data_IF_012750582733
#
_entry.id   IF_012750582733
#
_cell.length_a   1.000
_cell.length_b   1.000
_cell.length_c   1.000
_cell.angle_alpha   90.00
_cell.angle_beta   90.00
_cell.angle_gamma   90.00
#
_symmetry.space_group_name_H-M   'P 1'
#
loop_
_entity.id
_entity.type
_entity.pdbx_description
1 polymer ?
#
# COMPACT_ATOMS: atom_id res chain seq x y z
N UNK A 1 -0.92 0.14 -23.88
CA UNK A 1 -1.33 -0.56 -22.99
C UNK A 1 -2.53 -0.62 -21.57
N UNK A 2 -2.38 1.19 -21.29
CA UNK A 2 -3.56 0.98 -20.43
C UNK A 2 -5.29 0.95 -20.19
N UNK A 3 -5.47 1.08 -21.98
CA UNK A 3 -7.14 0.83 -22.32
C UNK A 3 -6.97 -0.86 -22.25
N UNK A 4 -5.73 -1.20 -23.16
CA UNK A 4 -5.83 -2.43 -23.02
C UNK A 4 -5.71 -4.08 -21.94
N UNK A 5 -5.50 -3.00 -21.02
CA UNK A 5 -5.89 -3.99 -19.66
C UNK A 5 -7.06 -3.50 -18.85
N UNK A 6 -7.22 -2.50 -19.03
CA UNK A 6 -8.70 -2.09 -18.56
C UNK A 6 -9.93 -2.37 -19.12
N UNK A 7 -10.33 -2.87 -20.39
CA UNK A 7 -11.13 -3.52 -20.65
C UNK A 7 -11.72 -4.82 -20.21
N UNK A 8 -10.59 -5.90 -20.30
CA UNK A 8 -10.61 -7.38 -19.93
C UNK A 8 -10.98 -6.85 -18.09
N UNK A 9 -10.56 -6.08 -17.19
CA UNK A 9 -10.67 -5.51 -15.87
C UNK A 9 -11.73 -5.44 -15.46
N UNK A 10 -12.54 -4.60 -16.95
CA UNK A 10 -13.46 -3.38 -16.09
C UNK A 10 -14.79 -4.91 -16.42
N UNK A 11 -14.84 -5.90 -17.01
CA UNK A 11 -15.18 -6.97 -17.55
C UNK A 11 -15.51 -7.84 -16.60
N UNK A 12 -14.31 -8.13 -15.61
CA UNK A 12 -14.15 -9.09 -14.35
C UNK A 12 -14.66 -8.47 -13.03
N UNK A 13 -14.55 -7.58 -13.29
CA UNK A 13 -15.15 -6.63 -11.97
C UNK A 13 -16.97 -6.96 -12.40
N UNK A 14 -17.12 -6.18 -13.80
CA UNK A 14 -18.78 -5.82 -13.48
C UNK A 14 -19.09 -7.33 -13.25
N UNK A 15 -18.92 -8.54 -14.12
CA UNK A 15 -19.26 -9.72 -13.55
C UNK A 15 -18.74 -9.97 -12.05
N UNK A 16 -18.25 -10.04 -11.03
CA UNK A 16 -18.06 -10.16 -9.61
C UNK A 16 -18.81 -9.20 -8.86
N UNK A 17 -19.44 -8.08 -9.44
CA UNK A 17 -20.44 -7.06 -9.09
C UNK A 17 -21.77 -7.94 -9.22
N UNK A 18 -22.27 -8.34 -10.39
CA UNK A 18 -23.18 -8.73 -10.81
C UNK A 18 -23.24 -10.04 -9.49
N UNK A 19 -22.53 -10.98 -9.37
CA UNK A 19 -22.42 -12.70 -8.39
C UNK A 19 -22.90 -11.75 -7.03
N UNK A 20 -22.14 -11.36 -6.63
CA UNK A 20 -22.09 -9.83 -5.79
C UNK A 20 -23.76 -9.87 -5.15
N UNK A 21 -24.34 -9.50 -6.23
CA UNK A 21 -25.77 -8.78 -5.84
C UNK A 21 -26.79 -10.19 -5.69
N UNK A 22 -26.25 -11.36 -6.00
CA UNK A 22 -27.17 -12.19 -5.75
C UNK A 22 -26.70 -13.65 -5.19
N UNK A 23 -25.45 -13.39 -4.55
CA UNK A 23 -24.67 -14.72 -3.63
C UNK A 23 -25.42 -14.31 -2.33
N UNK A 24 -25.66 -15.71 -1.83
CA UNK A 24 -26.04 -15.73 0.05
C UNK A 24 -25.16 -16.73 0.78
N UNK A 25 -24.03 -17.37 -0.02
CA UNK A 25 -23.28 -17.77 0.78
C UNK A 25 -22.26 -17.37 1.50
N UNK A 26 -21.73 -17.32 2.71
CA UNK A 26 -21.24 -16.34 3.29
C UNK A 26 -19.58 -16.29 2.90
N UNK A 27 -19.37 -17.75 2.18
CA UNK A 27 -17.66 -17.86 2.03
C UNK A 27 -17.64 -17.39 0.31
N UNK A 28 -18.57 -17.75 -0.51
CA UNK A 28 -18.75 -17.29 -1.58
C UNK A 28 -18.49 -15.51 -1.49
N UNK A 29 -19.49 -14.99 -1.35
CA UNK A 29 -19.37 -13.62 -0.88
C UNK A 29 -17.65 -13.01 -0.42
N UNK A 30 -17.42 -13.78 0.51
CA UNK A 30 -15.81 -13.08 1.18
C UNK A 30 -14.82 -13.27 -0.16
N UNK A 31 -14.88 -14.35 -1.01
CA UNK A 31 -14.21 -14.89 -1.99
C UNK A 31 -14.24 -14.10 -2.87
N UNK A 32 -15.89 -13.36 -3.31
CA UNK A 32 -16.03 -12.49 -4.33
C UNK A 32 -15.74 -10.98 -3.98
N UNK A 33 -15.90 -10.93 -2.56
CA UNK A 33 -15.33 -9.58 -2.20
C UNK A 33 -13.69 -9.52 -1.81
N UNK A 34 -13.00 -10.23 -1.91
CA UNK A 34 -11.34 -10.53 -2.08
C UNK A 34 -11.19 -10.48 -3.83
N UNK A 35 -11.81 -10.95 -4.70
CA UNK A 35 -11.57 -10.84 -5.80
C UNK A 35 -11.68 -9.45 -6.67
N UNK A 36 -12.56 -8.76 -6.28
CA UNK A 36 -13.03 -7.26 -6.20
C UNK A 36 -11.81 -6.60 -6.28
N UNK A 37 -11.59 -6.51 -4.58
CA UNK A 37 -10.48 -5.60 -4.20
C UNK A 37 -9.37 -5.99 -4.99
N UNK A 38 -8.99 -7.13 -4.94
CA UNK A 38 -7.64 -7.38 -5.84
C UNK A 38 -7.53 -6.86 -7.20
N UNK A 39 -8.53 -6.89 -7.81
CA UNK A 39 -8.87 -7.15 -9.35
C UNK A 39 -8.61 -5.38 -9.39
N UNK A 40 -9.77 -4.26 -8.53
CA UNK A 40 -9.01 -2.65 -8.69
C UNK A 40 -7.99 -2.38 -8.39
N UNK A 41 -7.11 -2.99 -7.36
CA UNK A 41 -5.91 -2.50 -6.74
C UNK A 41 -4.98 -2.67 -7.89
N UNK A 42 -4.97 -4.02 -7.90
CA UNK A 42 -4.34 -4.56 -9.65
C UNK A 42 -4.61 -3.65 -10.67
N UNK A 43 -5.50 -2.83 -10.99
CA UNK A 43 -5.77 -1.96 -12.20
C UNK A 43 -5.08 -0.91 -11.81
N UNK A 44 -5.42 -0.05 -10.58
CA UNK A 44 -4.98 0.42 -10.29
C UNK A 44 -3.19 0.65 -10.39
N UNK A 45 -2.16 -0.33 -9.59
CA UNK A 45 -1.29 -0.08 -9.52
C UNK A 45 -1.04 -0.06 -11.16
N UNK A 46 -1.12 -0.57 -12.13
CA UNK A 46 -1.13 -0.49 -13.58
C UNK A 46 -1.05 0.55 -13.96
N UNK A 47 -2.47 1.48 -14.21
CA UNK A 47 -2.37 2.78 -14.25
C UNK A 47 -1.71 3.68 -13.68
N UNK A 48 -1.55 3.75 -12.36
CA UNK A 48 -0.86 4.44 -11.97
C UNK A 48 0.88 4.13 -12.67
N UNK A 49 1.42 2.79 -12.56
CA UNK A 49 2.29 2.75 -13.31
C UNK A 49 2.83 3.28 -14.77
N UNK A 50 1.56 2.93 -15.41
CA UNK A 50 1.60 3.72 -16.90
C UNK A 50 1.71 5.16 -17.10
N UNK A 51 1.01 5.64 -15.64
CA UNK A 51 0.74 7.42 -15.86
C UNK A 51 2.69 8.09 -15.42
N UNK A 52 3.02 7.22 -14.42
CA UNK A 52 4.21 7.21 -13.76
C UNK A 52 5.64 7.30 -15.38
N UNK A 53 5.35 6.46 -15.76
CA UNK A 53 6.75 5.94 -16.84
C UNK A 53 5.99 6.69 -17.92
N UNK A 54 4.86 7.09 -18.26
CA UNK A 54 4.45 8.53 -19.18
C UNK A 54 4.96 9.95 -18.79
N UNK A 55 5.47 10.15 -17.26
CA UNK A 55 5.52 11.30 -16.63
C UNK A 55 4.10 12.29 -16.28
N UNK A 56 2.84 11.95 -16.26
CA UNK A 56 1.53 11.82 -16.11
C UNK A 56 1.06 12.22 -15.00
N UNK A 57 1.54 11.95 -14.19
CA UNK A 57 1.24 12.30 -12.63
C UNK A 57 1.85 13.23 -12.09
N UNK A 58 0.80 13.87 -11.73
CA UNK A 58 0.59 15.29 -10.83
C UNK A 58 0.09 15.30 -9.51
N UNK A 59 1.35 15.67 -8.71
CA UNK A 59 1.04 15.55 -7.52
C UNK A 59 0.09 17.07 -6.88
N UNK A 60 -1.11 16.70 -6.27
CA UNK A 60 -2.25 17.40 -5.58
C UNK A 60 -1.64 18.25 -4.38
N UNK A 61 -0.79 19.22 -4.44
CA UNK A 61 -0.44 18.99 -3.32
C UNK A 61 -1.05 20.25 -2.27
N UNK A 62 -2.05 19.67 -0.98
CA UNK A 62 -2.91 20.73 0.01
C UNK A 62 -2.32 20.86 0.94
N UNK A 63 -2.88 21.35 1.98
CA UNK A 63 -2.69 21.53 3.35
C UNK A 63 -3.87 20.44 3.80
N UNK A 64 -3.55 19.37 5.16
CA UNK A 64 -4.27 18.07 4.89
C UNK A 64 -4.12 18.01 6.75
N UNK A 65 -5.10 16.97 7.42
CA UNK A 65 -4.71 17.24 8.71
C UNK A 65 -4.01 15.63 8.93
N UNK A 66 -2.80 15.37 9.21
CA UNK A 66 -1.76 14.67 9.63
C UNK A 66 -2.60 13.65 10.27
N UNK A 67 -2.69 13.86 11.56
CA UNK A 67 -3.44 12.86 12.55
C UNK A 67 -4.75 12.72 11.98
N UNK A 68 -5.24 12.97 11.12
CA UNK A 68 -6.96 12.80 11.04
C UNK A 68 -6.43 11.38 9.68
N UNK A 69 -5.42 11.23 8.84
CA UNK A 69 -4.79 10.63 8.00
C UNK A 69 -4.31 9.57 8.65
N UNK A 70 -3.36 9.43 9.78
CA UNK A 70 -3.02 8.60 10.54
C UNK A 70 -3.99 7.86 11.21
N UNK A 71 -4.88 8.38 11.85
CA UNK A 71 -5.92 8.08 12.48
C UNK A 71 -6.63 6.55 11.68
N UNK A 72 -6.79 7.41 10.88
CA UNK A 72 -7.77 6.56 9.78
C UNK A 72 -6.67 5.45 9.47
N UNK A 73 -5.53 5.32 9.12
CA UNK A 73 -4.63 4.20 8.62
C UNK A 73 -4.69 3.02 10.09
N UNK A 74 -4.41 3.76 11.29
CA UNK A 74 -4.32 3.25 12.61
C UNK A 74 -5.82 1.80 12.48
N UNK A 75 -7.23 2.63 12.76
CA UNK A 75 -8.60 2.29 12.44
C UNK A 75 -8.32 0.85 11.62
N UNK A 76 -7.83 1.00 9.88
CA UNK A 76 -7.51 -0.01 9.52
C UNK A 76 -7.25 -1.07 9.47
N UNK A 77 -5.78 -0.59 9.99
CA UNK A 77 -4.75 -1.59 10.39
C UNK A 77 -4.81 -2.52 12.08
N UNK A 78 -5.95 -1.84 13.08
CA UNK A 78 -5.58 -2.52 14.20
C UNK A 78 -6.71 -3.62 13.91
N UNK A 79 -7.83 -3.19 13.13
CA UNK A 79 -8.57 -4.36 12.93
C UNK A 79 -8.12 -5.97 12.67
N UNK A 80 -7.00 -5.60 11.09
CA UNK A 80 -6.25 -6.93 10.50
C UNK A 80 -5.08 -6.97 11.79
N UNK A 81 -4.50 -6.50 12.52
CA UNK A 81 -3.92 -6.69 13.58
C UNK A 81 -4.36 -7.32 14.65
N UNK A 82 -5.72 -7.30 15.00
CA UNK A 82 -6.66 -7.82 15.47
C UNK A 82 -6.67 -9.80 15.15
N UNK A 83 -7.14 -9.69 13.73
CA UNK A 83 -7.14 -11.01 13.31
C UNK A 83 -6.22 -11.29 13.26
N UNK A 84 -5.25 -11.19 13.14
CA UNK A 84 -3.88 -11.64 12.82
C UNK A 84 -2.98 -12.10 14.03
N UNK A 85 -3.48 -11.26 15.27
CA UNK A 85 -2.73 -11.37 16.51
C UNK A 85 -1.30 -11.10 16.31
N UNK A 86 -1.17 -9.78 15.69
CA UNK A 86 -0.01 -9.10 15.52
C UNK A 86 -0.20 -7.78 16.33
N UNK A 87 0.98 -7.26 17.37
CA UNK A 87 1.00 -6.07 17.78
C UNK A 87 1.39 -5.25 16.96
N UNK A 88 0.28 -4.04 16.84
CA UNK A 88 0.33 -2.58 16.26
C UNK A 88 0.53 -1.68 16.80
N UNK A 89 1.82 -0.63 17.04
CA UNK A 89 1.78 0.24 17.88
C UNK A 89 2.43 1.38 17.08
N UNK A 90 1.64 2.23 16.87
CA UNK A 90 1.78 3.61 16.22
C UNK A 90 2.28 5.31 17.36
N UNK A 91 3.36 5.67 17.06
CA UNK A 91 3.88 6.71 18.04
C UNK A 91 4.01 8.04 16.83
N UNK A 92 2.78 9.22 17.14
CA UNK A 92 3.47 9.77 16.93
C UNK A 92 4.11 11.11 17.65
N UNK A 93 5.03 11.65 17.34
CA UNK A 93 5.67 12.41 17.80
C UNK A 93 5.59 13.68 18.28
N UNK A 94 5.87 14.44 19.32
CA UNK A 94 4.86 15.94 19.16
C UNK A 94 5.58 16.70 18.18
N UNK A 95 6.71 16.99 17.75
CA UNK A 95 7.05 17.54 16.63
C UNK A 95 6.19 17.91 15.46
N UNK A 96 5.65 16.59 15.02
CA UNK A 96 5.06 16.70 13.71
C UNK A 96 3.11 17.41 13.60
N UNK A 97 3.75 18.71 12.87
CA UNK A 97 2.46 19.49 12.91
C UNK A 97 1.52 19.17 12.54
N UNK A 98 -0.22 19.55 13.20
CA UNK A 98 -1.62 18.72 13.23
C UNK A 98 -1.90 18.70 11.36
N UNK A 99 -1.22 20.40 10.86
CA UNK A 99 -1.72 20.24 9.36
C UNK A 99 -0.05 20.46 8.84
N UNK A 100 -0.04 19.71 7.55
CA UNK A 100 1.00 19.20 7.19
C UNK A 100 0.59 20.05 5.44
N UNK A 101 1.41 19.69 4.53
CA UNK A 101 1.56 20.48 3.06
C UNK A 101 2.07 19.49 2.18
N UNK A 102 1.15 18.96 1.39
CA UNK A 102 1.70 17.45 0.30
C UNK A 102 0.26 16.97 -0.12
N UNK A 103 -0.12 15.74 -0.73
CA UNK A 103 -0.75 14.70 -1.26
C UNK A 103 -0.93 14.10 -0.60
N UNK A 104 -2.55 14.28 0.53
CA UNK A 104 -2.72 13.39 1.13
C UNK A 104 -3.28 11.89 1.03
N UNK A 105 -3.64 11.92 -0.40
CA UNK A 105 -4.03 10.97 -1.55
C UNK A 105 -2.70 9.59 -1.79
N UNK A 106 -1.59 10.34 -2.08
CA UNK A 106 -0.24 9.77 -2.73
C UNK A 106 0.06 9.06 -1.44
N UNK A 107 0.23 10.07 -0.60
CA UNK A 107 0.83 9.47 0.60
C UNK A 107 -0.07 8.84 1.78
N UNK A 108 -1.22 8.14 1.65
CA UNK A 108 -1.76 7.15 2.05
C UNK A 108 -1.62 6.09 1.26
N UNK A 109 -1.47 6.02 -0.24
CA UNK A 109 -1.50 5.25 -0.80
C UNK A 109 -0.21 4.54 -0.63
N UNK A 110 1.09 5.45 -0.63
CA UNK A 110 2.40 4.74 -0.11
C UNK A 110 2.22 4.06 1.66
N UNK A 111 1.48 4.35 2.28
CA UNK A 111 1.35 4.29 3.43
C UNK A 111 0.81 2.83 3.46
N UNK A 112 -0.43 2.56 2.91
CA UNK A 112 -1.08 1.74 2.63
C UNK A 112 -0.76 0.22 1.77
N UNK A 113 0.31 0.26 1.14
CA UNK A 113 0.97 -0.64 0.02
C UNK A 113 2.45 -0.89 1.29
N UNK A 114 3.46 0.00 2.22
CA UNK A 114 4.09 -0.55 3.23
C UNK A 114 3.32 -1.08 4.36
N UNK A 115 2.54 -0.80 4.94
CA UNK A 115 1.46 -1.31 5.96
C UNK A 115 1.18 -2.95 5.59
N UNK A 116 0.59 -2.85 4.40
CA UNK A 116 0.35 -3.83 4.00
C UNK A 116 0.97 -4.71 3.22
N UNK A 117 2.01 -4.38 3.27
CA UNK A 117 3.35 -5.55 3.12
C UNK A 117 3.93 -5.93 3.95
N UNK A 118 3.92 -5.01 5.44
CA UNK A 118 4.63 -5.66 6.86
C UNK A 118 3.57 -6.52 7.27
N UNK A 119 2.22 -6.31 7.38
CA UNK A 119 1.04 -7.29 7.93
C UNK A 119 0.97 -8.47 7.01
N UNK A 120 1.15 -8.31 5.32
CA UNK A 120 1.40 -9.67 5.14
C UNK A 120 2.90 -10.21 5.49
N UNK A 121 3.88 -9.70 6.19
CA UNK A 121 4.56 -10.87 5.77
C UNK A 121 5.19 -10.86 7.37
N UNK A 122 4.97 -10.32 8.35
CA UNK A 122 4.81 -10.81 9.62
C UNK A 122 3.63 -11.69 10.04
N UNK A 123 3.96 -12.84 10.60
CA UNK A 123 2.86 -13.82 10.89
C UNK A 123 2.86 -14.07 12.35
N UNK A 124 3.94 -13.19 13.46
CA UNK A 124 3.90 -12.83 14.56
C UNK A 124 4.78 -12.10 15.08
N UNK A 125 4.62 -11.57 15.99
CA UNK A 125 5.44 -10.52 17.09
C UNK A 125 4.61 -9.07 16.35
N UNK A 126 5.26 -8.08 16.07
CA UNK A 126 4.92 -6.35 15.87
C UNK A 126 4.80 -6.08 14.40
N UNK A 127 4.19 -4.95 14.37
CA UNK A 127 4.82 -3.88 13.05
C UNK A 127 4.57 -2.39 14.04
N UNK A 128 5.14 -1.81 13.87
CA UNK A 128 5.60 -0.45 14.33
C UNK A 128 5.59 0.72 13.51
N UNK A 129 5.16 1.71 13.68
CA UNK A 129 4.93 2.85 12.95
C UNK A 129 5.13 4.58 13.87
N UNK A 130 6.21 4.79 13.18
CA UNK A 130 6.92 6.20 13.99
C UNK A 130 6.70 7.19 13.10
N UNK A 131 6.10 8.50 13.36
CA UNK A 131 6.06 9.68 12.68
C UNK A 131 6.79 10.51 13.36
N UNK A 132 8.17 11.21 12.92
CA UNK A 132 8.30 12.85 13.54
C UNK A 132 8.65 14.02 12.51
N UNK A 133 8.79 15.17 12.74
CA UNK A 133 8.88 15.83 11.72
C UNK A 133 11.03 16.64 11.97
N UNK A 134 11.28 16.21 10.90
CA UNK A 134 12.64 16.74 10.93
C UNK A 134 13.04 17.56 9.77
N UNK A 135 13.97 18.19 9.31
CA UNK A 135 13.93 19.10 8.11
C UNK A 135 13.19 19.31 7.02
N UNK A 136 12.05 19.79 7.78
CA UNK A 136 10.97 20.42 6.77
C UNK A 136 10.34 18.91 6.34
N UNK A 137 10.53 17.83 6.57
CA UNK A 137 9.91 16.72 5.88
C UNK A 137 9.14 15.81 7.15
N UNK A 138 7.84 15.12 7.38
CA UNK A 138 7.63 14.14 7.88
C UNK A 138 8.37 12.90 8.00
N UNK A 139 9.02 12.14 8.55
CA UNK A 139 9.82 11.12 8.68
C UNK A 139 8.79 9.92 9.15
N UNK A 140 8.38 9.07 8.01
CA UNK A 140 7.56 8.01 8.73
C UNK A 140 8.28 6.71 9.03
N UNK A 141 8.39 6.17 9.66
CA UNK A 141 9.73 4.94 9.80
C UNK A 141 8.49 4.06 10.44
N UNK A 142 8.69 3.00 9.40
CA UNK A 142 8.08 1.59 9.98
C UNK A 142 8.65 0.46 9.75
N UNK A 143 8.73 -0.34 10.75
CA UNK A 143 9.37 -1.36 11.59
C UNK A 143 8.55 -3.16 11.52
N UNK A 144 9.09 -3.89 11.20
CA UNK A 144 8.22 -5.30 11.32
C UNK A 144 9.10 -6.40 11.62
N UNK A 145 8.61 -7.22 12.24
CA UNK A 145 9.52 -8.47 12.74
C UNK A 145 8.71 -9.69 11.95
N UNK A 146 8.98 -9.48 10.60
CA UNK A 146 8.41 -10.26 9.75
C UNK A 146 9.73 -11.06 9.16
N UNK A 147 9.69 -11.57 7.86
CA UNK A 147 10.69 -12.51 7.12
C UNK A 147 12.29 -11.84 6.80
N UNK A 148 12.06 -10.34 6.82
CA UNK A 148 12.54 -9.61 6.60
C UNK A 148 13.10 -9.65 4.84
N UNK A 149 14.09 -8.79 4.38
CA UNK A 149 14.17 -8.45 3.08
C UNK A 149 16.35 -9.21 3.17
N UNK A 150 16.58 -10.11 2.27
CA UNK A 150 18.11 -10.09 1.78
C UNK A 150 18.66 -8.81 1.66
N UNK A 151 19.56 -8.77 1.86
CA UNK A 151 20.37 -7.50 1.96
C UNK A 151 20.63 -7.82 0.45
N UNK A 152 20.71 -8.52 -0.64
CA UNK A 152 20.90 -9.31 -1.98
C UNK A 152 19.60 -8.33 -2.96
N UNK A 153 18.58 -8.28 -1.79
CA UNK A 153 17.39 -7.80 -3.00
C UNK A 153 17.22 -6.38 -2.53
N UNK A 154 17.77 -5.66 -1.28
CA UNK A 154 17.36 -4.32 -1.16
C UNK A 154 17.59 -3.37 -1.87
N UNK A 155 18.54 -3.96 -3.04
CA UNK A 155 18.94 -2.70 -4.44
C UNK A 155 17.53 -3.06 -5.23
N UNK A 156 16.73 -4.05 -5.37
CA UNK A 156 16.30 -4.43 -6.37
C UNK A 156 14.42 -4.53 -6.06
N UNK A 157 14.07 -4.04 -4.80
CA UNK A 157 12.37 -4.41 -4.02
C UNK A 157 11.80 -3.19 -4.56
N UNK A 158 12.85 -1.97 -5.06
CA UNK A 158 11.82 -1.14 -5.84
C UNK A 158 12.18 -1.34 -6.93
N UNK A 159 12.60 -2.41 -7.88
CA UNK A 159 12.53 -2.07 -9.52
C UNK A 159 11.28 -3.09 -10.07
N UNK A 160 10.24 -2.56 -10.71
CA UNK A 160 9.32 -2.80 -11.48
C UNK A 160 9.13 -4.46 -11.70
N UNK A 161 7.79 -5.04 -11.06
CA UNK A 161 7.63 -6.31 -10.97
C UNK A 161 9.07 -7.39 -10.52
N UNK A 162 9.33 -6.71 -9.91
CA UNK A 162 10.41 -7.75 -9.24
C UNK A 162 9.54 -8.32 -7.61
N UNK A 163 9.97 -9.57 -7.71
CA UNK A 163 9.09 -10.37 -6.33
C UNK A 163 10.28 -11.39 -5.93
N UNK A 164 10.38 -10.78 -4.86
CA UNK A 164 11.58 -11.63 -3.51
C UNK A 164 12.12 -12.46 -3.96
N UNK A 165 11.60 -13.91 -3.62
CA UNK A 165 12.10 -14.99 -3.72
C UNK A 165 11.07 -16.16 -4.64
N UNK A 166 11.41 -16.58 -5.46
CA UNK A 166 10.32 -17.13 -6.43
C UNK A 166 9.09 -18.60 -5.59
N UNK A 167 9.74 -18.97 -4.53
CA UNK A 167 8.80 -19.78 -3.39
C UNK A 167 7.58 -18.28 -2.79
N UNK A 168 8.22 -17.12 -2.14
CA UNK A 168 7.10 -16.10 -1.80
C UNK A 168 6.74 -15.62 -2.29
N UNK A 169 6.60 -15.71 -3.71
CA UNK A 169 5.70 -14.86 -5.00
C UNK A 169 4.85 -16.21 -4.79
N UNK A 170 4.88 -17.39 -4.83
CA UNK A 170 3.73 -18.48 -4.97
C UNK A 170 2.95 -18.35 -3.61
N UNK A 171 3.39 -18.37 -2.50
CA UNK A 171 2.76 -18.01 -0.72
C UNK A 171 2.19 -16.90 -0.40
N UNK A 172 2.78 -15.74 -1.30
CA UNK A 172 1.92 -14.13 -0.72
C UNK A 172 1.48 -13.61 -1.86
N UNK A 173 1.90 -13.63 -3.36
CA UNK A 173 1.32 -13.37 -4.34
C UNK A 173 1.96 -11.56 -4.49
N UNK A 174 1.29 -11.12 -5.44
CA UNK A 174 1.53 -9.83 -5.35
C UNK A 174 1.91 -8.81 -6.85
N UNK A 175 2.32 -7.75 -7.30
CA UNK A 175 2.36 -7.21 -8.63
C UNK A 175 4.08 -7.36 -8.74
N UNK A 176 4.68 -6.99 -7.79
CA UNK A 176 5.84 -6.24 -7.72
C UNK A 176 5.92 -4.68 -8.08
N UNK A 177 4.47 -4.60 -8.20
CA UNK A 177 4.64 -3.17 -8.92
C UNK A 177 4.72 -1.69 -7.00
N UNK A 178 4.21 -2.35 -6.29
CA UNK A 178 3.69 -1.61 -5.29
C UNK A 178 4.83 -0.42 -4.32
N UNK A 179 5.81 -1.56 -4.17
CA UNK A 179 7.28 -0.43 -3.59
C UNK A 179 8.07 0.23 -4.31
N UNK A 180 7.49 -0.37 -6.33
CA UNK A 180 8.08 0.34 -7.05
C UNK A 180 7.49 2.15 -7.44
N UNK A 181 5.88 1.99 -7.37
CA UNK A 181 5.23 3.12 -7.47
C UNK A 181 5.31 3.99 -6.29
N UNK A 182 5.45 3.93 -5.23
CA UNK A 182 5.61 4.62 -3.78
C UNK A 182 6.69 4.95 -3.79
N UNK A 183 7.88 4.39 -4.21
CA UNK A 183 9.38 5.08 -4.33
C UNK A 183 9.03 6.22 -5.16
N UNK A 184 8.66 5.87 -6.59
CA UNK A 184 8.09 7.03 -7.22
C UNK A 184 7.35 8.31 -6.49
N UNK A 185 6.21 7.72 -6.23
CA UNK A 185 5.62 9.13 -6.13
C UNK A 185 6.10 9.59 -4.38
N UNK A 186 7.03 9.44 -3.75
CA UNK A 186 7.51 9.66 -2.59
C UNK A 186 8.61 10.91 -3.21
N UNK A 187 9.24 10.24 -4.69
CA UNK A 187 10.34 10.92 -5.44
C UNK A 187 9.73 12.75 -6.26
N UNK A 188 8.25 12.04 -6.72
CA UNK A 188 7.55 13.13 -7.20
C UNK A 188 7.27 14.19 -5.83
N UNK A 189 7.30 13.85 -4.81
CA UNK A 189 6.84 14.75 -3.59
C UNK A 189 8.18 15.25 -3.10
N UNK A 190 9.10 15.25 -3.73
CA UNK A 190 10.71 15.88 -3.27
C UNK A 190 11.57 14.95 -2.14
N UNK A 191 10.52 13.88 -1.58
CA UNK A 191 10.88 12.94 -0.65
C UNK A 191 12.03 11.52 -1.22
N UNK A 192 11.84 10.73 -0.42
CA UNK A 192 12.69 9.87 -0.94
C UNK A 192 12.17 8.16 0.39
N UNK A 193 11.89 7.35 -0.29
CA UNK A 193 11.97 5.68 0.51
C UNK A 193 13.07 5.17 0.45
N UNK A 194 13.73 4.40 2.05
CA UNK A 194 14.68 4.01 1.86
C UNK A 194 14.49 2.62 2.91
N UNK A 195 15.50 1.95 3.25
CA UNK A 195 15.71 0.75 3.97
C UNK A 195 16.49 0.00 4.22
#
# INVERSE_FOLDING_TARGET
MSHEIRTPMNAILGFTDILLESESDPIKLDNLKIIKSSGKNLLNDILDFSKIEAGKIEIQKENFSFSRMIENLIGMFQILAGEKNIEFDVKVDSSVPAVVFGDEHRITQILLNILGNAFKFTHQGSVDLECRYEDLFVIITMEDTGIGVSKEKIDYIFNPFEQGDSSLGRRYGGTGLGLSISRKLAQLMDGSITV
#
